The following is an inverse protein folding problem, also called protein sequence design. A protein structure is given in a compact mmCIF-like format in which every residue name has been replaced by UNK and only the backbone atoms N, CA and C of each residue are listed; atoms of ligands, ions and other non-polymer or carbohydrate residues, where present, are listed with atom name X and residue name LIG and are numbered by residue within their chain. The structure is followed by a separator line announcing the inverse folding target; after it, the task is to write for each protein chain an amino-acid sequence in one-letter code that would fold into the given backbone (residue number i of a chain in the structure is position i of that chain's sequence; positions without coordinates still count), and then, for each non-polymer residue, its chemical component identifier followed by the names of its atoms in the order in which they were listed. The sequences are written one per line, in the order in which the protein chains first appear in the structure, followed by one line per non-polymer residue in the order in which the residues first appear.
data_IF_405028068909
#
_entry.id   IF_405028068909
#
_cell.length_a   1.000
_cell.length_b   1.000
_cell.length_c   1.000
_cell.angle_alpha   90.00
_cell.angle_beta   90.00
_cell.angle_gamma   90.00
#
_symmetry.space_group_name_H-M   'P 1'
#
loop_
_entity.id
_entity.type
_entity.pdbx_description
1 polymer ?
#
# COMPACT_ATOMS: atom_id res chain seq x y z
N UNK A 1 -0.63 35.62 -24.87
CA UNK A 1 0.85 34.94 -24.56
C UNK A 1 -0.13 34.70 -23.21
N UNK A 2 -0.69 33.52 -23.25
CA UNK A 2 0.25 32.55 -23.81
C UNK A 2 0.84 31.14 -22.45
N UNK A 3 0.94 30.23 -21.91
CA UNK A 3 -0.32 29.38 -22.25
C UNK A 3 0.17 28.27 -20.34
N UNK A 4 -1.03 28.22 -19.80
CA UNK A 4 -0.55 26.78 -18.71
C UNK A 4 -2.14 26.06 -18.36
N UNK A 5 -2.18 25.32 -19.91
CA UNK A 5 -1.93 23.91 -19.42
C UNK A 5 -3.81 23.50 -18.98
N UNK A 6 -4.73 23.32 -19.62
CA UNK A 6 -5.72 22.25 -19.62
C UNK A 6 -6.28 21.48 -18.65
N UNK A 7 -7.16 22.05 -18.07
CA UNK A 7 -7.97 21.34 -16.59
C UNK A 7 -8.64 20.66 -17.49
N UNK A 8 -8.33 19.53 -17.68
CA UNK A 8 -8.61 17.87 -18.72
C UNK A 8 -9.84 17.75 -17.54
N UNK A 9 -10.88 18.18 -17.37
CA UNK A 9 -11.65 17.66 -16.78
C UNK A 9 -12.49 16.09 -17.67
N UNK A 10 -12.10 15.48 -18.12
CA UNK A 10 -12.74 14.47 -18.91
C UNK A 10 -13.86 13.61 -17.51
N UNK A 11 -14.74 13.82 -17.43
CA UNK A 11 -16.22 13.14 -16.80
C UNK A 11 -16.64 12.13 -17.60
N UNK A 12 -16.04 10.70 -17.49
CA UNK A 12 -16.93 9.78 -18.65
C UNK A 12 -16.42 8.14 -18.51
N UNK A 13 -14.96 8.17 -17.67
CA UNK A 13 -14.47 7.15 -16.99
C UNK A 13 -14.56 6.68 -15.78
N UNK A 14 -14.88 5.89 -15.23
CA UNK A 14 -15.07 5.45 -13.61
C UNK A 14 -14.05 5.97 -13.20
N UNK A 15 -13.42 6.70 -12.28
CA UNK A 15 -12.30 7.24 -12.14
C UNK A 15 -11.80 5.79 -11.84
N UNK A 16 -10.35 5.66 -12.37
CA UNK A 16 -9.33 4.96 -11.69
C UNK A 16 -8.74 5.36 -10.81
N UNK A 17 -8.69 5.04 -9.43
CA UNK A 17 -8.02 5.82 -8.45
C UNK A 17 -6.65 5.22 -7.92
N UNK A 18 -5.53 5.72 -8.41
CA UNK A 18 -4.70 5.33 -8.25
C UNK A 18 -4.14 5.73 -7.04
N UNK A 19 -3.92 5.14 -5.67
CA UNK A 19 -3.17 5.91 -4.66
C UNK A 19 -2.08 5.24 -4.21
N UNK A 20 -0.82 6.39 -4.19
CA UNK A 20 0.39 5.84 -4.03
C UNK A 20 0.44 6.18 -2.64
N UNK A 21 1.11 5.14 -1.23
CA UNK A 21 1.31 5.41 -0.14
C UNK A 21 2.67 5.54 0.03
N UNK A 22 3.25 6.31 0.33
CA UNK A 22 4.72 6.12 0.70
C UNK A 22 5.09 6.31 2.16
N UNK A 23 5.74 5.38 2.54
CA UNK A 23 6.60 5.72 3.69
C UNK A 23 7.79 5.01 4.15
N UNK A 24 8.40 6.20 5.06
CA UNK A 24 9.42 5.47 5.61
C UNK A 24 9.81 5.11 6.64
N UNK A 25 10.37 3.46 6.66
CA UNK A 25 10.22 3.29 8.08
C UNK A 25 11.90 3.24 8.55
N UNK A 26 12.62 2.89 9.82
CA UNK A 26 13.90 2.69 9.81
C UNK A 26 14.47 1.67 9.49
N UNK A 27 13.95 0.40 9.16
CA UNK A 27 14.57 -0.34 7.77
C UNK A 27 14.44 -0.18 6.30
N UNK A 28 14.05 0.65 5.95
CA UNK A 28 13.74 1.48 4.72
C UNK A 28 12.66 1.81 4.02
N UNK A 29 12.39 2.56 3.17
CA UNK A 29 11.50 3.19 2.61
C UNK A 29 10.43 2.29 1.43
N UNK A 30 9.16 2.21 1.59
CA UNK A 30 8.04 2.03 1.26
C UNK A 30 7.15 2.28 0.69
N UNK A 31 6.93 2.30 -0.83
CA UNK A 31 5.85 3.26 -1.38
C UNK A 31 5.10 1.60 -2.12
N UNK A 32 3.53 1.71 -1.37
CA UNK A 32 2.56 0.73 -2.22
C UNK A 32 1.90 1.69 -2.97
N UNK A 33 1.43 1.20 -4.84
CA UNK A 33 1.02 2.12 -5.40
C UNK A 33 -0.83 0.97 -5.27
N UNK A 34 -1.46 1.46 -4.96
CA UNK A 34 -2.87 0.79 -4.87
C UNK A 34 -4.03 0.87 -6.17
N UNK A 35 -4.42 0.21 -6.75
CA UNK A 35 -5.34 0.88 -7.67
C UNK A 35 -6.75 0.24 -7.38
N UNK A 36 -7.37 1.21 -7.17
CA UNK A 36 -9.01 0.76 -7.05
C UNK A 36 -9.82 1.40 -8.02
N UNK A 37 -11.49 0.75 -7.94
CA UNK A 37 -12.14 0.95 -9.04
C UNK A 37 -13.61 0.67 -8.41
N UNK A 38 -14.22 1.21 -8.26
CA UNK A 38 -15.99 1.26 -7.63
C UNK A 38 -15.78 0.78 -5.88
N UNK A 39 -14.47 1.42 -5.42
CA UNK A 39 -14.28 1.11 -4.13
C UNK A 39 -13.90 -0.43 -3.64
N UNK A 40 -13.35 -0.92 -5.15
CA UNK A 40 -12.75 -2.68 -5.22
C UNK A 40 -11.25 -2.04 -5.67
N UNK A 41 -10.08 -2.64 -4.80
CA UNK A 41 -8.86 -2.93 -5.18
C UNK A 41 -9.07 -3.91 -6.33
N UNK A 42 -8.35 -3.16 -7.62
CA UNK A 42 -7.95 -4.30 -8.42
C UNK A 42 -6.56 -4.56 -8.57
N UNK A 43 -5.90 -3.62 -8.26
CA UNK A 43 -4.40 -3.61 -8.54
C UNK A 43 -3.24 -3.57 -6.88
N UNK A 44 -2.32 -3.87 -6.77
CA UNK A 44 -1.82 -3.72 -5.25
C UNK A 44 -0.06 -3.91 -6.00
N UNK A 45 0.86 -2.73 -6.02
CA UNK A 45 1.99 -2.86 -6.51
C UNK A 45 2.74 -2.22 -5.11
N UNK A 46 3.57 -3.60 -4.76
CA UNK A 46 4.29 -3.10 -3.58
C UNK A 46 5.94 -2.34 -4.42
N UNK A 47 6.00 -1.35 -3.61
CA UNK A 47 8.19 -0.96 -4.23
C UNK A 47 8.73 -0.76 -3.17
N UNK A 48 9.77 -1.59 -2.83
CA UNK A 48 10.75 -0.94 -1.40
C UNK A 48 11.48 -0.45 -2.31
N UNK A 49 12.06 0.68 -1.49
CA UNK A 49 13.07 2.05 -2.03
C UNK A 49 14.11 2.06 -0.72
N UNK A 50 15.63 1.73 -1.02
CA UNK A 50 16.08 1.83 0.12
C UNK A 50 16.05 1.29 1.15
N UNK A 51 16.03 -0.38 1.27
CA UNK A 51 16.45 -1.79 1.89
C UNK A 51 17.72 -1.33 2.52
N UNK A 52 17.74 -0.69 3.50
CA UNK A 52 18.81 -0.78 4.70
C UNK A 52 19.80 -2.26 5.19
N UNK A 53 18.92 -3.28 5.29
CA UNK A 53 18.83 -4.33 5.99
C UNK A 53 18.45 -5.27 4.82
N UNK A 54 19.01 -5.92 3.44
CA UNK A 54 18.78 -7.06 2.47
C UNK A 54 18.41 -7.94 3.67
N UNK A 55 18.81 -8.21 5.11
CA UNK A 55 18.17 -9.55 5.45
C UNK A 55 17.01 -9.72 5.96
N UNK A 56 16.26 -7.95 6.20
CA UNK A 56 15.06 -8.41 6.14
C UNK A 56 14.17 -8.67 4.97
N UNK A 57 13.00 -9.39 5.04
CA UNK A 57 11.88 -9.92 4.22
C UNK A 57 11.04 -9.16 4.09
N UNK A 58 11.25 -7.70 4.18
CA UNK A 58 10.10 -6.87 3.56
C UNK A 58 9.94 -6.77 2.87
N UNK A 59 10.40 -6.79 1.45
CA UNK A 59 10.07 -7.10 0.39
C UNK A 59 8.86 -8.43 0.31
N UNK A 60 9.04 -9.18 0.77
CA UNK A 60 8.24 -10.74 0.77
C UNK A 60 7.07 -10.42 1.81
N UNK A 61 7.21 -9.86 2.85
CA UNK A 61 6.32 -9.90 3.69
C UNK A 61 4.86 -8.18 2.78
N UNK A 62 5.82 -7.38 2.49
CA UNK A 62 5.14 -6.54 1.84
C UNK A 62 3.84 -7.38 0.69
N UNK A 63 5.02 -8.18 -0.25
CA UNK A 63 4.26 -8.98 -1.60
C UNK A 63 3.29 -9.33 -1.26
N UNK A 64 3.18 -10.18 0.05
CA UNK A 64 2.14 -11.40 0.48
C UNK A 64 1.02 -10.21 1.07
N UNK A 65 1.15 -9.06 1.51
CA UNK A 65 0.15 -8.15 1.89
C UNK A 65 -1.00 -7.22 0.78
N UNK A 66 -0.26 -7.25 -0.02
CA UNK A 66 -0.58 -6.04 -1.21
C UNK A 66 -1.24 -7.47 -2.20
N UNK A 67 -0.90 -8.65 -1.80
CA UNK A 67 -1.53 -9.61 -2.96
C UNK A 67 -2.77 -10.24 -1.82
N UNK A 68 -2.87 -9.72 -0.59
CA UNK A 68 -4.41 -10.19 0.15
C UNK A 68 -5.15 -8.68 -0.28
N UNK A 69 -4.38 -7.72 -0.24
CA UNK A 69 -5.64 -6.46 -0.23
C UNK A 69 -6.05 -6.49 -1.73
N UNK A 70 -5.46 -7.14 -2.83
CA UNK A 70 -6.24 -7.09 -4.23
C UNK A 70 -6.98 -8.12 -4.05
N UNK A 71 -8.39 -7.16 -4.59
CA UNK A 71 -10.30 -8.23 -4.42
C UNK A 71 -10.48 -7.70 -3.09
N UNK A 72 -9.83 -7.02 -1.78
CA UNK A 72 -10.43 -6.82 -1.01
C UNK A 72 -11.22 -5.14 -1.24
N UNK A 73 -12.64 -4.69 -0.77
CA UNK A 73 -12.94 -3.41 -0.51
C UNK A 73 -12.09 -2.63 0.10
N UNK A 74 -12.10 -1.44 -0.34
CA UNK A 74 -10.98 0.03 0.00
C UNK A 74 -11.83 0.06 1.49
N UNK A 75 -11.04 0.63 2.43
CA UNK A 75 -11.61 0.40 3.92
C UNK A 75 -12.43 -0.31 4.95
N UNK A 76 -12.19 -1.75 4.32
CA UNK A 76 -12.23 -2.37 5.00
C UNK A 76 -11.43 -4.00 5.21
N UNK A 77 -10.48 -3.35 5.80
CA UNK A 77 -9.33 -4.58 5.72
C UNK A 77 -9.27 -5.23 6.87
N UNK A 78 -9.60 -6.36 6.79
CA UNK A 78 -9.80 -7.38 8.28
C UNK A 78 -8.62 -7.87 8.43
N UNK A 79 -7.31 -7.00 8.63
CA UNK A 79 -6.25 -8.10 9.05
C UNK A 79 -6.74 -8.64 10.28
N UNK A 80 -5.78 -10.01 10.44
CA UNK A 80 -6.84 -10.63 11.73
C UNK A 80 -5.73 -10.41 13.01
N UNK A 81 -6.30 -10.40 14.00
CA UNK A 81 -5.49 -10.18 14.89
C UNK A 81 -4.34 -10.77 15.25
N UNK A 82 -3.11 -10.31 15.63
CA UNK A 82 -1.64 -10.53 15.99
C UNK A 82 -1.81 -11.99 17.03
N UNK A 83 -2.34 -13.19 17.17
CA UNK A 83 -2.40 -13.87 18.05
C UNK A 83 -1.22 -14.22 18.11
N UNK A 84 -0.63 -13.86 19.37
CA UNK A 84 1.24 -13.79 19.49
C UNK A 84 1.70 -15.04 18.92
N UNK A 85 3.01 -14.70 18.22
CA UNK A 85 4.48 -15.60 18.78
C UNK A 85 5.32 -15.31 17.94
N UNK A 86 6.17 -14.34 18.00
CA UNK A 86 7.49 -13.78 16.85
C UNK A 86 8.04 -12.87 16.70
N UNK A 87 8.85 -12.57 17.96
CA UNK A 87 9.32 -10.87 18.23
C UNK A 87 10.83 -10.53 17.28
N UNK A 88 11.10 -11.15 16.35
CA UNK A 88 12.41 -11.40 15.55
C UNK A 88 11.56 -11.21 14.42
N UNK A 89 10.53 -11.70 13.81
CA UNK A 89 9.67 -11.54 12.49
C UNK A 89 8.65 -10.39 12.51
N UNK A 90 8.20 -10.27 13.61
CA UNK A 90 6.91 -10.31 13.61
C UNK A 90 6.52 -8.56 13.64
N UNK A 91 7.90 -7.29 13.95
CA UNK A 91 7.61 -6.48 13.53
C UNK A 91 7.37 -5.88 12.56
N UNK A 92 7.86 -6.01 11.48
CA UNK A 92 8.03 -5.69 9.87
C UNK A 92 6.93 -5.55 9.73
N UNK A 93 6.39 -6.60 9.63
CA UNK A 93 4.45 -6.92 9.23
C UNK A 93 4.19 -6.29 9.70
N UNK A 94 3.85 -6.21 11.31
CA UNK A 94 3.00 -5.25 12.41
C UNK A 94 3.08 -3.78 11.82
N UNK A 95 4.17 -3.07 11.31
CA UNK A 95 4.48 -2.00 11.06
C UNK A 95 3.80 -1.55 9.84
N UNK A 96 3.99 -2.75 8.63
CA UNK A 96 3.06 -2.16 7.17
C UNK A 96 1.82 -2.41 7.34
N UNK A 97 1.35 -3.54 8.35
CA UNK A 97 -0.28 -4.10 8.58
C UNK A 97 -0.73 -2.64 9.43
N UNK A 98 -0.28 -2.41 10.25
CA UNK A 98 -0.91 -0.58 11.45
C UNK A 98 -0.71 0.61 10.35
N UNK A 99 0.45 0.66 8.85
CA UNK A 99 0.84 1.63 8.50
C UNK A 99 -0.62 1.46 7.53
N UNK A 100 -0.55 0.47 7.04
CA UNK A 100 -2.21 0.27 5.97
C UNK A 100 -3.00 0.54 6.31
N UNK A 101 -3.74 -0.01 7.64
CA UNK A 101 -4.92 0.74 8.53
C UNK A 101 -4.75 2.13 8.71
N UNK A 102 -3.37 2.62 9.33
CA UNK A 102 -3.70 4.04 9.15
C UNK A 102 -3.99 4.84 7.56
N UNK A 103 -3.68 4.72 7.05
CA UNK A 103 -3.77 5.47 5.89
C UNK A 103 -5.06 4.98 5.28
N UNK A 104 -6.04 4.14 5.56
CA UNK A 104 -7.03 3.64 4.40
C UNK A 104 -8.28 3.42 5.57
N UNK A 105 -7.99 4.07 6.92
CA UNK A 105 -9.09 4.32 7.70
C UNK A 105 -9.79 5.75 7.75
#
# INVERSE_FOLDING_TARGET
MEELKSWDWQYGQTPEFTYDLERVFPWGRVTLQLRSKHGVVLDCAPIVSDLKNPQLNADHCLHELASSLVGQRYGFFQFGQPSGQSEAQGTIRQDLEAWIVNETS
#
